data_IF_836729541992
#
_entry.id   IF_836729541992
#
_cell.length_a   1.000
_cell.length_b   1.000
_cell.length_c   1.000
_cell.angle_alpha   90.00
_cell.angle_beta   90.00
_cell.angle_gamma   90.00
#
_symmetry.space_group_name_H-M   'P 1'
#
loop_
_entity.id
_entity.type
_entity.pdbx_description
1 polymer ?
#
# COMPACT_ATOMS: atom_id res chain seq x y z
N UNK A 1 -4.14 -17.30 6.96
CA UNK A 1 -4.48 -15.86 8.42
C UNK A 1 -4.10 -15.12 7.88
N UNK A 2 -4.48 -13.62 8.66
CA UNK A 2 -4.99 -12.49 8.13
C UNK A 2 -4.96 -11.07 8.83
N UNK A 3 -4.20 -10.26 7.85
CA UNK A 3 -4.89 -9.35 8.65
C UNK A 3 -6.39 -8.86 7.93
N UNK A 4 -6.70 -7.71 8.67
CA UNK A 4 -8.41 -7.52 8.16
C UNK A 4 -8.52 -5.64 8.16
N UNK A 5 -8.88 -4.99 7.25
CA UNK A 5 -9.34 -3.57 7.39
C UNK A 5 -10.67 -3.62 7.61
N UNK A 6 -10.68 -2.63 8.13
CA UNK A 6 -12.27 -2.16 8.04
C UNK A 6 -12.33 -0.67 7.71
N UNK A 7 -13.19 -0.62 6.50
CA UNK A 7 -13.59 1.18 6.11
C UNK A 7 -15.06 1.44 6.39
N UNK A 8 -15.05 2.63 7.02
CA UNK A 8 -16.25 3.34 7.35
C UNK A 8 -16.34 5.03 6.84
N UNK A 9 -17.77 5.07 5.89
CA UNK A 9 -17.78 5.80 5.25
C UNK A 9 -18.41 7.20 6.40
N UNK A 10 -18.33 8.14 6.06
CA UNK A 10 -18.40 9.91 6.86
C UNK A 10 -19.93 9.88 6.86
N UNK A 11 -21.00 8.82 6.34
CA UNK A 11 -22.27 8.81 6.98
C UNK A 11 -23.02 7.51 7.63
N UNK A 12 -22.16 6.90 7.88
CA UNK A 12 -21.86 5.52 8.40
C UNK A 12 -21.24 5.66 9.85
N UNK A 13 -20.29 6.55 10.00
CA UNK A 13 -20.02 7.14 11.14
C UNK A 13 -20.78 7.83 11.68
N UNK A 14 -20.56 7.93 13.57
CA UNK A 14 -21.73 8.34 14.25
C UNK A 14 -21.15 9.76 14.36
N UNK A 15 -20.04 10.30 14.27
CA UNK A 15 -20.00 12.00 13.87
C UNK A 15 -19.59 12.50 12.94
N UNK A 16 -19.73 11.49 11.76
CA UNK A 16 -19.13 11.92 10.12
C UNK A 16 -17.68 11.96 9.57
N UNK A 17 -17.25 11.61 10.47
CA UNK A 17 -15.38 11.19 10.34
C UNK A 17 -15.67 9.66 9.27
N UNK A 18 -14.68 10.00 8.46
CA UNK A 18 -14.18 8.79 7.40
C UNK A 18 -13.02 8.12 8.72
N UNK A 19 -13.32 6.66 8.59
CA UNK A 19 -12.47 5.85 9.45
C UNK A 19 -11.94 4.88 8.58
N UNK A 20 -10.31 4.04 8.87
CA UNK A 20 -9.53 3.19 8.24
C UNK A 20 -8.79 2.75 9.48
N UNK A 21 -9.31 1.16 9.63
CA UNK A 21 -8.25 0.71 10.42
C UNK A 21 -7.79 -0.88 10.06
N UNK A 22 -7.11 -1.60 10.44
CA UNK A 22 -5.89 -2.63 10.38
C UNK A 22 -5.41 -3.20 11.52
N UNK A 23 -6.14 -4.85 11.30
CA UNK A 23 -5.09 -5.21 12.41
C UNK A 23 -3.62 -5.44 11.56
N UNK A 24 -2.58 -5.66 12.29
CA UNK A 24 -1.29 -6.65 11.20
C UNK A 24 -1.21 -7.92 11.76
N UNK A 25 -1.35 -9.32 11.35
CA UNK A 25 -1.59 -10.24 11.98
C UNK A 25 -0.14 -10.88 10.87
N UNK A 26 0.75 -11.46 11.67
CA UNK A 26 2.05 -12.04 11.45
C UNK A 26 1.71 -13.76 10.60
N UNK A 27 1.75 -13.85 9.50
CA UNK A 27 1.37 -15.66 9.04
C UNK A 27 2.28 -16.58 9.86
N UNK A 28 3.61 -16.35 10.10
CA UNK A 28 4.39 -17.32 10.73
C UNK A 28 3.98 -17.45 12.32
N UNK A 29 3.52 -16.87 12.75
CA UNK A 29 3.07 -16.93 14.26
C UNK A 29 4.31 -16.60 15.25
N UNK A 30 5.15 -15.39 14.50
CA UNK A 30 6.25 -15.01 14.84
C UNK A 30 5.91 -13.46 15.57
N UNK A 31 6.04 -13.08 16.73
CA UNK A 31 5.49 -11.68 17.05
C UNK A 31 6.76 -10.36 16.30
N UNK A 32 6.14 -9.85 16.02
CA UNK A 32 7.03 -8.98 14.75
C UNK A 32 6.47 -7.80 15.43
N UNK A 33 7.76 -6.89 16.39
CA UNK A 33 7.39 -5.71 17.30
C UNK A 33 7.37 -4.61 16.34
N UNK A 34 6.26 -3.79 16.35
CA UNK A 34 6.15 -2.22 16.04
C UNK A 34 6.60 -1.13 16.56
N UNK A 35 7.03 -0.21 16.08
CA UNK A 35 7.12 1.25 16.67
C UNK A 35 6.07 2.00 16.27
N UNK A 36 5.51 3.22 17.08
CA UNK A 36 5.36 4.26 16.51
C UNK A 36 6.15 5.71 16.33
N UNK A 37 6.18 5.80 15.39
CA UNK A 37 7.59 7.02 14.95
C UNK A 37 6.40 8.03 14.44
N UNK A 38 6.88 9.21 14.29
CA UNK A 38 6.99 10.68 13.54
C UNK A 38 7.87 10.28 12.22
N UNK A 39 7.66 10.76 11.03
CA UNK A 39 8.94 10.68 10.33
C UNK A 39 9.00 12.15 9.50
N UNK A 40 9.99 13.40 10.01
CA UNK A 40 9.85 14.50 9.22
C UNK A 40 10.60 14.22 7.75
N UNK A 41 10.07 16.14 6.95
CA UNK A 41 10.80 15.47 5.36
C UNK A 41 12.24 15.63 5.37
N UNK A 42 12.98 16.44 6.37
CA UNK A 42 14.89 16.22 6.29
C UNK A 42 15.09 14.80 6.48
N UNK A 43 14.08 13.36 6.81
CA UNK A 43 14.81 12.52 7.30
C UNK A 43 14.55 11.56 5.99
N UNK A 44 14.11 11.79 5.14
CA UNK A 44 13.29 11.33 4.05
C UNK A 44 14.48 11.40 2.94
N UNK A 45 14.66 9.76 2.71
CA UNK A 45 15.53 9.69 1.40
C UNK A 45 14.56 10.62 -0.08
N UNK A 46 15.53 10.98 -0.91
CA UNK A 46 15.39 11.33 -2.47
C UNK A 46 15.39 10.36 -3.06
N UNK A 47 15.96 9.23 -2.93
CA UNK A 47 16.35 8.20 -3.74
C UNK A 47 15.98 7.10 -2.38
N UNK A 48 15.24 6.39 -2.96
CA UNK A 48 14.20 5.02 -2.29
C UNK A 48 15.62 4.03 -2.90
N UNK A 49 15.62 3.21 -1.68
CA UNK A 49 15.93 1.49 -2.18
C UNK A 49 15.16 0.78 -1.43
N UNK A 50 14.69 -0.67 -1.71
CA UNK A 50 13.56 -1.72 -0.98
C UNK A 50 14.81 -2.36 -0.79
N UNK A 51 14.90 -2.62 0.95
CA UNK A 51 15.50 -3.62 1.30
C UNK A 51 15.05 -5.43 0.55
N UNK A 52 13.82 -5.54 0.71
CA UNK A 52 13.56 -6.55 -0.21
C UNK A 52 13.76 -7.24 -1.73
N UNK A 53 13.45 -6.50 -2.10
CA UNK A 53 13.24 -5.98 -3.95
C UNK A 53 14.15 -5.64 -4.96
N UNK A 54 15.26 -4.98 -4.12
CA UNK A 54 16.43 -4.17 -4.71
C UNK A 54 16.09 -2.83 -5.13
N UNK A 55 14.39 -2.86 -5.73
CA UNK A 55 13.52 -1.39 -6.76
C UNK A 55 14.41 -0.10 -5.88
N UNK A 56 15.15 0.65 -6.96
CA UNK A 56 15.58 2.11 -6.39
C UNK A 56 14.41 2.69 -7.09
N UNK A 57 13.84 3.73 -6.23
CA UNK A 57 12.70 4.88 -6.50
C UNK A 57 13.39 6.15 -6.65
N UNK A 58 13.36 7.20 -7.26
CA UNK A 58 13.35 8.79 -7.43
C UNK A 58 12.18 9.02 -6.83
N UNK A 59 12.32 9.56 -5.73
CA UNK A 59 11.37 10.41 -4.97
C UNK A 59 11.29 12.13 -4.81
N UNK A 60 10.07 12.95 -5.09
CA UNK A 60 10.04 13.89 -4.89
C UNK A 60 10.84 15.27 -3.56
N UNK A 61 11.01 15.87 -3.90
CA UNK A 61 12.33 17.19 -2.85
C UNK A 61 11.02 17.65 -2.22
N UNK A 62 9.90 17.30 -2.40
CA UNK A 62 9.14 17.91 -1.17
C UNK A 62 8.12 17.08 -0.33
N UNK A 63 8.70 15.88 0.50
CA UNK A 63 7.45 15.66 1.36
C UNK A 63 7.30 15.68 2.61
N UNK A 64 5.39 15.36 2.54
CA UNK A 64 5.20 15.99 3.73
C UNK A 64 5.93 15.16 5.18
N UNK A 65 5.87 15.84 6.35
CA UNK A 65 6.23 14.79 7.24
C UNK A 65 4.72 14.21 7.35
N UNK A 66 4.93 12.74 8.33
CA UNK A 66 3.70 11.87 8.45
C UNK A 66 4.26 11.30 9.58
N UNK A 67 3.05 10.51 10.18
CA UNK A 67 3.31 9.54 11.48
C UNK A 67 2.97 8.16 10.62
N UNK A 68 3.93 7.06 11.63
CA UNK A 68 4.10 5.52 10.97
C UNK A 68 4.43 4.83 11.84
N UNK A 69 4.07 3.54 11.40
CA UNK A 69 3.97 2.41 12.60
C UNK A 69 5.21 1.14 11.75
N UNK A 70 6.45 1.77 11.99
CA UNK A 70 6.80 0.53 11.01
C UNK A 70 7.76 -0.41 12.15
N UNK A 71 8.34 -1.66 11.42
CA UNK A 71 8.86 -2.62 12.20
C UNK A 71 10.10 -1.71 13.21
N UNK A 72 10.43 -2.18 14.25
CA UNK A 72 10.98 -1.85 15.23
C UNK A 72 12.24 -2.93 15.30
N UNK A 73 12.59 -3.79 14.40
CA UNK A 73 13.63 -4.59 13.84
C UNK A 73 14.53 -3.52 12.98
N UNK A 74 15.67 -3.59 12.96
CA UNK A 74 16.70 -3.06 12.05
C UNK A 74 16.99 -3.97 10.76
N UNK A 75 17.17 -3.51 9.30
CA UNK A 75 17.67 -4.26 8.22
C UNK A 75 16.73 -5.56 7.93
N UNK A 76 15.18 -5.26 8.05
CA UNK A 76 14.11 -5.96 7.54
C UNK A 76 13.30 -5.37 6.37
N UNK A 77 13.29 -4.21 6.55
CA UNK A 77 12.74 -2.96 5.71
C UNK A 77 12.26 -2.30 6.83
N UNK A 78 11.09 -1.08 6.24
CA UNK A 78 10.70 -0.57 7.28
C UNK A 78 9.37 -1.30 7.22
N UNK A 79 8.82 -1.73 6.45
CA UNK A 79 7.15 -2.14 7.05
C UNK A 79 5.86 -1.76 7.76
N UNK A 80 6.18 0.09 7.24
CA UNK A 80 5.01 0.65 7.85
C UNK A 80 3.72 0.35 7.86
N UNK A 81 3.02 -0.15 8.41
CA UNK A 81 1.68 -0.48 8.39
C UNK A 81 0.33 0.17 8.58
N UNK A 82 0.94 1.75 8.69
CA UNK A 82 -0.05 2.90 8.14
C UNK A 82 0.66 4.01 8.39
N UNK A 83 -0.40 5.04 7.88
CA UNK A 83 0.31 6.37 8.56
C UNK A 83 -1.15 7.70 8.94
N UNK A 84 -0.21 8.91 8.57
CA UNK A 84 -1.23 9.91 8.31
C UNK A 84 -0.32 11.00 8.16
N UNK A 85 -0.66 11.67 6.77
CA UNK A 85 0.38 12.68 6.68
C UNK A 85 -0.09 14.05 7.32
N UNK A 86 0.78 15.03 6.96
CA UNK A 86 0.51 16.45 7.30
C UNK A 86 -0.88 17.28 6.66
N UNK A 87 -1.41 16.66 5.59
CA UNK A 87 -2.55 16.93 4.70
C UNK A 87 -3.65 16.60 5.42
N UNK A 88 -3.16 15.82 6.48
CA UNK A 88 -4.49 14.50 7.30
C UNK A 88 -4.95 13.28 6.26
N UNK A 89 -4.26 13.09 5.36
CA UNK A 89 -4.47 12.10 4.20
C UNK A 89 -3.83 10.99 5.14
N UNK A 90 -4.98 9.51 5.62
CA UNK A 90 -4.27 8.18 6.11
C UNK A 90 -4.12 7.45 5.14
N UNK A 91 -3.33 6.43 5.29
CA UNK A 91 -2.86 5.13 4.34
C UNK A 91 -2.62 3.79 5.25
N UNK A 92 -3.47 2.99 5.15
CA UNK A 92 -3.01 1.65 5.59
C UNK A 92 -2.05 0.79 4.75
N UNK A 93 -1.09 0.15 4.93
CA UNK A 93 0.00 -0.72 4.38
C UNK A 93 -1.03 -1.96 3.97
N UNK A 94 -1.07 -3.29 3.63
CA UNK A 94 -1.40 -3.72 2.73
C UNK A 94 -2.31 -4.93 3.13
N UNK A 95 -3.21 -5.43 3.02
CA UNK A 95 -4.07 -6.85 3.48
C UNK A 95 -3.43 -7.64 1.70
N UNK A 96 -2.67 -8.68 2.55
CA UNK A 96 -2.44 -10.04 1.45
C UNK A 96 -3.31 -10.77 0.64
N UNK A 97 -3.34 -10.06 -0.76
CA UNK A 97 -4.32 -10.73 -1.28
C UNK A 97 -4.20 -11.81 -2.18
N UNK A 98 -4.65 -12.74 -3.03
CA UNK A 98 -4.91 -13.54 -4.24
C UNK A 98 -5.14 -13.19 -5.41
N UNK A 99 -4.82 -13.26 -6.32
CA UNK A 99 -4.94 -13.20 -7.89
C UNK A 99 -5.19 -14.12 -8.64
N UNK A 100 -5.99 -14.00 -10.27
CA UNK A 100 -6.10 -14.92 -10.62
C UNK A 100 -5.12 -15.41 -11.72
N UNK A 101 -5.27 -16.45 -11.60
CA UNK A 101 -4.38 -17.52 -12.37
C UNK A 101 -3.76 -17.04 -13.69
N UNK A 102 -4.57 -16.30 -14.81
CA UNK A 102 -4.56 -16.00 -15.94
C UNK A 102 -4.21 -14.90 -15.77
N UNK A 103 -4.49 -13.64 -14.79
CA UNK A 103 -4.28 -12.65 -14.90
C UNK A 103 -2.57 -12.25 -14.86
N UNK A 104 -2.07 -13.33 -14.04
CA UNK A 104 -0.70 -13.65 -13.62
C UNK A 104 0.11 -14.44 -14.53
N UNK A 105 -0.60 -14.93 -15.27
CA UNK A 105 0.02 -15.47 -16.62
C UNK A 105 0.48 -14.67 -17.70
N UNK A 106 -0.65 -13.53 -17.42
CA UNK A 106 -0.51 -12.14 -18.92
C UNK A 106 0.35 -11.00 -18.26
N UNK A 107 0.33 -10.93 -16.72
CA UNK A 107 1.39 -10.05 -16.12
C UNK A 107 1.50 -10.70 -14.82
N UNK A 108 2.80 -11.77 -14.61
CA UNK A 108 3.49 -11.78 -14.17
C UNK A 108 4.03 -11.05 -12.98
N UNK A 109 3.99 -11.31 -11.52
CA UNK A 109 4.90 -10.96 -10.38
C UNK A 109 5.81 -10.70 -11.02
N UNK A 110 6.52 -8.99 -10.30
CA UNK A 110 7.73 -8.34 -10.81
C UNK A 110 8.96 -8.86 -9.46
N UNK A 111 9.67 -10.12 -9.43
CA UNK A 111 9.70 -10.87 -8.78
C UNK A 111 11.71 -10.50 -8.48
N UNK A 112 12.05 -10.31 -7.51
CA UNK A 112 13.50 -10.19 -7.40
C UNK A 112 14.28 -11.41 -8.23
N UNK A 113 15.42 -10.82 -8.50
CA UNK A 113 16.33 -12.22 -9.53
C UNK A 113 17.50 -12.26 -8.98
N UNK A 114 18.40 -12.51 -7.92
CA UNK A 114 19.67 -12.65 -7.15
C UNK A 114 20.53 -13.24 -8.67
N UNK A 115 21.87 -13.03 -8.42
CA UNK A 115 22.62 -12.79 -9.62
C UNK A 115 23.05 -14.19 -9.09
N UNK A 116 23.16 -14.47 -10.71
CA UNK A 116 23.42 -16.10 -10.90
C UNK A 116 23.76 -16.87 -11.95
N UNK A 117 24.40 -17.75 -12.46
CA UNK A 117 24.95 -18.31 -13.70
C UNK A 117 25.35 -17.01 -14.71
N UNK A 118 26.44 -15.77 -14.31
CA UNK A 118 27.00 -15.39 -15.14
C UNK A 118 25.98 -13.69 -15.56
N UNK A 119 24.44 -14.17 -14.91
CA UNK A 119 23.35 -13.11 -14.98
C UNK A 119 23.73 -12.05 -13.98
N UNK A 120 23.57 -10.93 -14.33
CA UNK A 120 23.67 -9.43 -13.26
C UNK A 120 21.68 -9.65 -12.51
N UNK A 121 22.16 -9.30 -11.20
CA UNK A 121 20.49 -9.52 -10.39
C UNK A 121 19.56 -8.19 -11.35
N UNK A 122 18.45 -8.80 -11.12
CA UNK A 122 17.13 -7.98 -11.88
C UNK A 122 16.22 -7.59 -10.25
N UNK A 123 16.12 -6.22 -10.21
CA UNK A 123 15.46 -5.81 -8.57
C UNK A 123 13.49 -6.13 -9.25
N UNK A 124 13.27 -6.20 -8.27
CA UNK A 124 11.92 -6.87 -8.23
C UNK A 124 11.00 -5.48 -8.42
N UNK A 125 9.75 -5.72 -8.36
CA UNK A 125 8.90 -4.16 -7.65
C UNK A 125 8.78 -4.15 -6.28
N UNK A 126 7.44 -2.91 -5.86
CA UNK A 126 7.53 -2.40 -4.97
C UNK A 126 6.90 -3.78 -3.92
N UNK A 127 6.51 -3.53 -2.63
CA UNK A 127 5.59 -4.61 -1.88
C UNK A 127 5.61 -3.64 -0.65
N UNK A 128 4.39 -4.45 0.33
CA UNK A 128 4.27 -4.01 1.60
C UNK A 128 5.50 -3.36 1.89
N UNK A 129 6.69 -4.05 2.07
CA UNK A 129 7.65 -3.14 2.91
C UNK A 129 7.75 -1.27 2.41
N UNK A 130 7.42 -1.19 1.18
CA UNK A 130 7.79 -0.21 0.08
C UNK A 130 6.54 1.29 0.89
N UNK A 131 5.56 0.69 0.46
CA UNK A 131 4.27 1.49 0.20
C UNK A 131 3.83 2.34 0.42
N UNK A 132 3.86 2.30 1.73
CA UNK A 132 3.36 3.49 2.60
C UNK A 132 4.66 4.76 2.70
N UNK A 133 6.15 4.57 2.65
CA UNK A 133 6.94 5.55 2.42
C UNK A 133 7.13 6.08 1.42
N UNK A 134 6.73 5.43 0.00
CA UNK A 134 6.66 5.83 -1.16
C UNK A 134 5.66 6.65 -1.70
N UNK A 135 4.79 6.93 -0.93
CA UNK A 135 3.37 6.74 -1.62
C UNK A 135 2.72 8.40 -0.53
N UNK A 136 3.10 7.94 0.90
CA UNK A 136 2.08 8.70 1.66
C UNK A 136 2.50 10.12 2.39
N UNK A 137 3.78 10.06 1.79
CA UNK A 137 4.48 11.36 2.18
C UNK A 137 4.12 12.84 0.46
N UNK A 138 3.89 12.36 -0.15
CA UNK A 138 3.55 13.07 -1.21
C UNK A 138 2.19 13.11 -1.69
N UNK A 139 0.84 12.81 -1.32
CA UNK A 139 -0.46 12.66 -1.50
C UNK A 139 -1.36 13.95 -0.76
N UNK A 140 -1.92 15.05 -1.31
CA UNK A 140 -2.92 15.55 -0.23
C UNK A 140 -4.48 15.04 -0.35
N UNK A 141 -4.99 14.03 -1.02
CA UNK A 141 -5.83 13.19 -1.01
C UNK A 141 -6.20 11.84 -0.71
N UNK A 142 -6.99 10.68 -0.12
CA UNK A 142 -7.26 9.85 -0.96
C UNK A 142 -6.96 9.39 -2.26
N UNK A 143 -8.04 9.63 -3.20
CA UNK A 143 -7.61 9.83 -4.69
C UNK A 143 -6.37 10.29 -5.41
N UNK A 144 -5.35 10.63 -4.58
CA UNK A 144 -4.33 11.28 -5.42
C UNK A 144 -3.15 9.98 -4.40
N UNK A 145 -3.46 9.61 -3.74
CA UNK A 145 -2.73 8.03 -3.31
C UNK A 145 -2.97 6.96 -4.10
N UNK A 146 -4.52 6.68 -4.62
CA UNK A 146 -4.78 6.13 -5.64
C UNK A 146 -3.89 6.29 -6.75
N UNK A 147 -3.90 7.64 -7.35
CA UNK A 147 -3.47 7.83 -9.09
C UNK A 147 -1.87 7.28 -8.74
N UNK A 148 -0.81 7.60 -7.35
CA UNK A 148 0.08 7.72 -7.31
C UNK A 148 0.68 6.69 -7.02
N UNK A 149 -0.11 5.69 -6.05
CA UNK A 149 0.21 4.36 -5.68
C UNK A 149 0.18 3.54 -7.79
N UNK A 150 -1.04 4.11 -8.23
CA UNK A 150 -1.43 3.08 -9.59
C UNK A 150 0.11 3.25 -10.55
N UNK A 151 0.22 4.58 -10.58
CA UNK A 151 1.54 5.10 -11.61
C UNK A 151 2.81 4.45 -11.17
N UNK A 152 3.36 4.24 -9.44
CA UNK A 152 4.16 3.41 -9.16
C UNK A 152 3.91 1.88 -9.57
N UNK A 153 3.28 1.53 -9.73
CA UNK A 153 2.64 -0.12 -10.50
C UNK A 153 2.83 0.15 -11.62
N UNK A 154 2.40 0.95 -12.31
CA UNK A 154 2.65 0.35 -13.71
C UNK A 154 4.02 0.92 -14.55
N UNK A 155 4.85 1.57 -13.77
CA UNK A 155 6.04 1.39 -13.66
C UNK A 155 7.19 1.18 -13.14
N UNK A 156 7.11 0.20 -12.10
CA UNK A 156 8.11 -0.51 -11.42
C UNK A 156 7.59 -2.01 -11.15
N UNK A 157 6.16 -2.21 -10.99
CA UNK A 157 5.56 -3.29 -10.71
C UNK A 157 5.18 -3.86 -9.30
N UNK A 158 4.81 -5.03 -9.19
CA UNK A 158 4.99 -5.26 -7.74
C UNK A 158 5.39 -6.73 -7.51
N UNK A 159 5.73 -7.47 -6.52
CA UNK A 159 6.21 -8.48 -5.93
C UNK A 159 4.88 -9.50 -5.59
N UNK A 160 4.23 -8.71 -5.01
CA UNK A 160 3.04 -9.50 -4.31
C UNK A 160 1.67 -8.97 -4.90
N UNK A 161 0.90 -9.65 -4.30
CA UNK A 161 -0.70 -9.31 -4.28
C UNK A 161 -1.00 -8.55 -2.90
N UNK A 162 -1.72 -7.18 -3.24
CA UNK A 162 -2.15 -6.66 -1.58
C UNK A 162 -2.98 -5.71 -2.46
N UNK A 163 -4.17 -5.45 -0.98
CA UNK A 163 -5.27 -4.41 -0.98
C UNK A 163 -4.56 -2.95 0.18
N UNK A 164 -5.18 -2.00 -0.50
CA UNK A 164 -4.09 -0.82 -0.02
C UNK A 164 -5.78 0.05 0.33
N UNK A 165 -5.76 0.70 1.54
CA UNK A 165 -6.83 1.67 2.38
C UNK A 165 -6.27 3.37 1.92
N UNK A 166 -6.82 4.45 1.32
CA UNK A 166 -6.36 5.40 1.44
C UNK A 166 -7.70 6.37 1.82
N UNK A 167 -7.38 7.24 3.05
CA UNK A 167 -8.12 8.13 3.83
C UNK A 167 -7.82 9.93 3.66
N UNK A 168 -9.18 10.62 3.38
CA UNK A 168 -9.23 11.95 4.03
C UNK A 168 -10.48 12.13 4.62
N UNK A 169 -10.73 13.36 4.91
CA UNK A 169 -11.85 13.71 5.43
C UNK A 169 -13.19 14.09 4.94
N UNK A 170 -13.30 13.84 3.39
CA UNK A 170 -14.23 13.11 2.20
C UNK A 170 -14.45 12.01 1.85
N UNK A 171 -13.88 10.85 1.64
CA UNK A 171 -13.62 10.00 1.36
C UNK A 171 -13.08 8.52 1.41
N UNK A 172 -13.31 7.69 0.82
CA UNK A 172 -11.87 6.34 1.23
C UNK A 172 -12.04 5.66 0.16
N UNK A 173 -10.98 5.29 -0.61
CA UNK A 173 -10.46 4.53 -1.28
C UNK A 173 -9.92 3.17 -1.22
N UNK A 174 -10.64 2.00 -1.53
CA UNK A 174 -9.67 0.53 -1.89
C UNK A 174 -9.03 0.86 -3.18
N UNK A 175 -7.71 -0.12 -2.94
CA UNK A 175 -6.51 -0.41 -4.35
C UNK A 175 -6.67 -1.51 -4.07
N UNK A 176 -6.82 -2.43 -5.30
CA UNK A 176 -6.35 -4.04 -5.16
C UNK A 176 -5.50 -4.04 -6.42
N UNK A 177 -4.06 -4.65 -5.91
CA UNK A 177 -3.03 -5.02 -7.28
C UNK A 177 -3.72 -6.34 -7.79
N UNK A 178 -4.03 -6.34 -9.30
CA UNK A 178 -4.52 -7.48 -9.57
C UNK A 178 -3.47 -8.25 -10.75
N UNK A 179 -2.34 -7.96 -11.01
CA UNK A 179 -1.24 -8.23 -11.79
C UNK A 179 0.19 -7.72 -11.03
N UNK A 180 0.81 -8.10 -11.99
CA UNK A 180 2.66 -7.53 -11.72
C UNK A 180 2.17 -5.87 -11.56
N UNK A 181 1.59 -5.60 -12.72
CA UNK A 181 1.35 -3.89 -12.81
C UNK A 181 -0.24 -3.43 -13.23
N UNK A 182 -0.66 -4.11 -13.32
CA UNK A 182 -2.03 -3.77 -13.29
C UNK A 182 -2.97 -3.78 -11.70
N UNK A 183 -3.77 -2.63 -11.71
CA UNK A 183 -4.67 -2.61 -10.35
C UNK A 183 -5.74 -2.16 -10.76
N UNK A 184 -6.66 -1.84 -9.42
CA UNK A 184 -7.88 -1.15 -9.56
C UNK A 184 -8.59 -0.73 -8.41
N UNK A 185 -9.20 0.35 -8.26
CA UNK A 185 -9.45 0.76 -7.04
C UNK A 185 -10.79 0.91 -7.08
N UNK A 186 -12.08 1.31 -5.74
CA UNK A 186 -12.98 1.43 -5.51
C UNK A 186 -13.18 2.71 -4.41
N UNK A 187 -14.49 3.52 -4.57
CA UNK A 187 -14.45 4.68 -4.09
C UNK A 187 -15.31 3.78 -2.69
N UNK A 188 -15.43 3.88 -1.54
CA UNK A 188 -16.06 3.20 -0.51
C UNK A 188 -17.06 3.59 -0.61
N UNK A 189 -18.63 4.03 -0.65
CA UNK A 189 -19.38 4.59 -0.46
C UNK A 189 -19.70 5.53 1.03
N UNK A 190 -20.26 6.46 1.03
CA UNK A 190 -20.37 7.76 2.24
C UNK A 190 -20.99 6.65 2.98
N UNK A 191 -22.46 6.25 2.83
CA UNK A 191 -23.64 5.26 3.69
C UNK A 191 -22.92 3.88 4.53
N UNK A 192 -21.40 3.27 3.88
CA UNK A 192 -20.85 1.99 4.13
C UNK A 192 -19.98 1.94 4.76
N UNK A 193 -20.15 0.58 5.44
CA UNK A 193 -18.81 -0.03 6.17
C UNK A 193 -18.46 -1.16 5.12
N UNK A 194 -16.94 -1.20 5.45
CA UNK A 194 -16.67 -2.44 4.05
C UNK A 194 -15.91 -3.38 5.03
N UNK A 195 -15.38 -4.39 5.18
CA UNK A 195 -14.44 -5.20 5.88
C UNK A 195 -13.79 -6.08 4.97
N UNK A 196 -12.42 -6.09 5.12
CA UNK A 196 -11.91 -6.68 3.71
C UNK A 196 -10.85 -7.16 4.76
N UNK A 197 -11.09 -8.45 4.32
CA UNK A 197 -10.26 -10.06 4.80
C UNK A 197 -9.24 -10.35 3.92
N UNK A 198 -7.94 -10.72 3.70
CA UNK A 198 -7.17 -11.24 2.91
C UNK A 198 -7.56 -12.33 1.47
N UNK A 199 -8.36 -11.36 0.69
CA UNK A 199 -8.94 -11.72 -0.14
C UNK A 199 -9.29 -10.28 -1.55
N UNK A 200 -9.36 -11.03 -2.64
CA UNK A 200 -10.07 -9.87 -3.24
C UNK A 200 -11.58 -9.15 -2.96
N UNK A 201 -11.64 -7.84 -2.58
CA UNK A 201 -12.75 -7.54 -2.44
C UNK A 201 -13.43 -6.42 -3.46
N UNK A 202 -13.19 -6.57 -4.27
CA UNK A 202 -13.86 -6.09 -5.77
C UNK A 202 -14.01 -6.75 -6.47
N UNK A 203 -15.45 -6.77 -6.73
CA UNK A 203 -16.27 -8.30 -7.41
C UNK A 203 -16.94 -8.12 -8.29
N UNK A 204 -17.15 -6.55 -8.25
CA UNK A 204 -18.27 -5.77 -9.96
C UNK A 204 -16.99 -4.46 -9.77
N UNK A 205 -17.12 -4.41 -11.55
CA UNK A 205 -16.09 -3.38 -11.66
C UNK A 205 -17.05 -2.70 -13.14
N UNK A 206 -17.67 -1.18 -13.23
CA UNK A 206 -17.86 -0.53 -14.27
C UNK A 206 -17.44 -0.16 -14.74
N UNK A 207 -16.36 -0.09 -15.92
CA UNK A 207 -15.40 0.99 -16.89
C UNK A 207 -16.26 1.95 -17.61
N UNK A 208 -17.24 2.03 -17.08
CA UNK A 208 -18.01 3.14 -17.96
C UNK A 208 -18.07 4.31 -16.68
N UNK A 209 -18.60 4.21 -15.68
CA UNK A 209 -18.28 4.75 -13.98
C UNK A 209 -16.76 4.77 -13.76
N UNK A 210 -15.57 5.17 -14.04
CA UNK A 210 -14.65 5.95 -14.27
C UNK A 210 -14.59 7.44 -13.76
#
# INVERSE_FOLDING_TARGET
>A
MGCTTILVGKKASYDGSTMIARNDDSGSGHYMPKKFVVVHPEEQPRKYKSVISHVEIDLPDDPMGYTSVPNAVDGEGIWAASGVNEANVGMTATETITSNPRVLGADPLVTYQPAKDGKEEAAGGIGEEDIVSIVLPYIHSAREGVIRLGSILEKYGTYEMNGIAFQDQNEIWWLETIGGHHWMARRVPDDSYVVMPNQLGIDAFDLDDA
#
